data_IF_064096198535
#
_entry.id   IF_064096198535
#
_cell.length_a   1.000
_cell.length_b   1.000
_cell.length_c   1.000
_cell.angle_alpha   90.00
_cell.angle_beta   90.00
_cell.angle_gamma   90.00
#
_symmetry.space_group_name_H-M   'P 1'
#
loop_
_entity.id
_entity.type
_entity.pdbx_description
1 polymer ?
#
# COMPACT_ATOMS: atom_id res chain seq x y z
N UNK A 1 8.49 -4.00 11.17
CA UNK A 1 7.36 -3.81 11.95
C UNK A 1 6.73 -2.76 9.87
N UNK A 2 5.23 -3.13 9.80
CA UNK A 2 5.22 -2.40 8.93
C UNK A 2 3.65 -1.62 8.85
N UNK A 3 3.41 -1.51 8.07
CA UNK A 3 1.79 -1.03 8.29
C UNK A 3 1.25 -1.32 6.93
N UNK A 4 0.01 -1.32 6.83
CA UNK A 4 -1.25 -1.32 5.90
C UNK A 4 -1.78 0.06 5.94
N UNK A 5 -1.98 0.75 4.67
CA UNK A 5 -2.88 1.61 4.72
C UNK A 5 -4.14 1.20 3.55
N UNK A 6 -5.39 0.97 3.63
CA UNK A 6 -6.45 1.25 3.17
C UNK A 6 -7.09 1.93 2.44
N UNK A 7 -7.26 1.69 1.09
CA UNK A 7 -7.55 2.86 0.29
C UNK A 7 -9.07 2.29 -0.79
N UNK A 8 -10.29 3.43 -0.98
CA UNK A 8 -10.83 3.05 -1.64
C UNK A 8 -10.63 4.12 -3.20
N UNK A 9 -10.25 3.35 -4.37
CA UNK A 9 -9.79 4.16 -5.86
C UNK A 9 -10.74 3.99 -6.99
N UNK A 10 -11.08 5.27 -7.20
CA UNK A 10 -11.86 5.18 -9.03
C UNK A 10 -10.79 4.75 -9.44
N UNK A 11 -11.14 4.33 -10.92
CA UNK A 11 -10.45 4.08 -12.18
C UNK A 11 -9.43 5.41 -12.38
N UNK A 12 -8.31 5.50 -12.09
CA UNK A 12 -7.41 6.42 -12.46
C UNK A 12 -5.62 6.23 -13.01
N UNK A 13 -5.15 7.09 -13.85
CA UNK A 13 -4.04 7.15 -13.47
C UNK A 13 -3.30 7.54 -12.81
N UNK A 14 -2.10 7.22 -12.24
CA UNK A 14 -0.97 7.69 -11.58
C UNK A 14 0.01 8.00 -12.21
N UNK A 15 0.72 9.24 -12.16
CA UNK A 15 2.11 10.16 -13.00
C UNK A 15 3.12 10.05 -11.63
N UNK A 16 4.23 9.19 -11.67
CA UNK A 16 5.38 10.09 -11.16
C UNK A 16 6.21 10.39 -12.03
N UNK A 17 7.37 10.67 -11.39
CA UNK A 17 8.69 11.51 -12.07
C UNK A 17 9.35 10.62 -13.05
N UNK A 18 8.91 8.83 -12.23
CA UNK A 18 9.74 8.05 -13.24
C UNK A 18 8.89 7.04 -13.62
N UNK A 19 7.31 6.52 -13.56
CA UNK A 19 6.63 5.91 -13.91
C UNK A 19 5.53 6.08 -13.93
N UNK A 20 4.57 5.69 -14.11
CA UNK A 20 3.30 5.66 -15.13
C UNK A 20 2.47 4.22 -14.74
N UNK A 21 1.59 4.37 -13.95
CA UNK A 21 0.64 2.75 -12.88
C UNK A 21 -1.15 3.62 -13.33
N UNK A 22 -1.32 2.47 -13.79
CA UNK A 22 -2.82 2.17 -14.14
C UNK A 22 -3.68 1.58 -13.02
N UNK A 23 -4.51 2.49 -11.96
CA UNK A 23 -5.10 1.90 -11.10
C UNK A 23 -6.63 2.03 -11.28
N UNK A 24 -6.67 0.44 -11.34
CA UNK A 24 -8.53 0.09 -11.44
C UNK A 24 -9.18 0.24 -10.50
N UNK A 25 -10.24 0.64 -10.57
CA UNK A 25 -11.71 0.62 -9.34
C UNK A 25 -11.32 -0.38 -8.67
N UNK A 26 -11.67 0.07 -7.05
CA UNK A 26 -11.34 -0.84 -5.89
C UNK A 26 -10.56 -0.69 -4.74
N UNK A 27 -10.67 -1.37 -3.89
CA UNK A 27 -10.21 -1.51 -2.44
C UNK A 27 -8.35 -1.80 -2.23
N UNK A 28 -7.42 -1.05 -2.18
CA UNK A 28 -6.33 -1.16 -2.32
C UNK A 28 -5.59 -1.18 -0.95
N UNK A 29 -4.64 -1.91 -0.82
CA UNK A 29 -3.51 -1.99 0.67
C UNK A 29 -2.55 -1.70 -0.31
N UNK A 30 -2.27 -0.53 0.98
CA UNK A 30 -0.55 -0.34 0.51
C UNK A 30 0.21 -0.72 1.51
N UNK A 31 1.45 -1.14 1.28
CA UNK A 31 2.44 -1.64 2.30
C UNK A 31 3.52 -0.90 2.56
N UNK A 32 4.03 -0.50 3.64
CA UNK A 32 5.11 0.30 4.13
C UNK A 32 6.07 -0.12 5.43
N UNK A 33 6.94 0.29 5.37
CA UNK A 33 7.73 -0.32 6.57
C UNK A 33 7.23 1.40 7.50
N UNK A 34 7.77 1.02 8.92
CA UNK A 34 7.72 1.73 9.74
C UNK A 34 8.99 2.93 9.56
N UNK A 35 9.81 1.88 9.16
CA UNK A 35 11.27 3.02 9.50
C UNK A 35 11.39 3.72 10.56
N UNK A 36 11.69 5.19 10.98
CA UNK A 36 11.79 5.89 11.97
C UNK A 36 10.25 5.83 12.80
N UNK A 37 9.23 5.83 12.00
CA UNK A 37 8.27 6.04 12.83
C UNK A 37 6.68 5.89 12.08
N UNK A 38 6.23 4.69 12.13
CA UNK A 38 5.18 4.07 11.76
C UNK A 38 3.66 4.93 11.82
N UNK A 39 3.43 5.38 13.01
CA UNK A 39 2.24 6.57 13.05
C UNK A 39 2.68 7.88 12.26
N UNK A 40 3.50 8.47 12.38
CA UNK A 40 3.73 9.77 11.52
C UNK A 40 3.39 8.97 9.67
N UNK A 41 3.59 8.33 8.92
CA UNK A 41 3.78 7.48 8.37
C UNK A 41 2.23 7.24 7.67
N UNK A 42 1.60 6.66 8.86
CA UNK A 42 0.58 6.28 8.45
C UNK A 42 -0.43 7.33 8.60
N UNK A 43 0.04 8.18 9.64
CA UNK A 43 -1.32 10.24 9.56
C UNK A 43 -1.00 10.56 8.54
N UNK A 44 0.54 11.01 7.98
CA UNK A 44 0.35 11.33 6.43
C UNK A 44 -0.04 10.90 5.59
N UNK A 45 -0.42 9.07 5.10
CA UNK A 45 -1.24 8.36 3.98
C UNK A 45 -2.54 8.56 4.31
N UNK A 46 -3.14 8.90 5.36
CA UNK A 46 -4.52 9.00 5.66
C UNK A 46 -5.02 10.57 5.13
N UNK A 47 -4.00 11.27 5.82
CA UNK A 47 -4.28 12.65 5.34
C UNK A 47 -4.05 13.57 4.61
N UNK A 48 -3.09 12.70 3.56
CA UNK A 48 -3.14 12.92 2.10
C UNK A 48 -2.87 14.32 1.64
N UNK A 49 -1.63 15.29 2.36
CA UNK A 49 -0.87 16.04 2.36
C UNK A 49 -1.17 16.53 0.90
N UNK A 50 -0.77 17.97 -0.03
CA UNK A 50 -0.44 18.50 -0.68
C UNK A 50 0.63 17.98 -1.23
N UNK A 51 1.78 18.30 -0.75
CA UNK A 51 3.04 18.12 -0.61
C UNK A 51 3.56 15.95 -0.95
N UNK A 52 3.92 15.86 -1.94
CA UNK A 52 3.77 14.21 -2.57
C UNK A 52 5.48 14.14 -2.26
N UNK A 53 5.79 12.64 -1.68
CA UNK A 53 6.74 12.51 -0.94
C UNK A 53 7.05 10.86 -1.37
N UNK A 54 5.84 9.78 -1.47
CA UNK A 54 6.12 8.89 -1.62
C UNK A 54 4.78 8.75 -2.75
N UNK A 55 5.35 6.75 -3.49
CA UNK A 55 3.87 6.99 -4.52
C UNK A 55 2.72 6.74 -4.21
N UNK A 56 2.38 6.77 -3.29
CA UNK A 56 0.98 6.14 -2.33
C UNK A 56 0.51 7.12 -2.13
N UNK A 57 1.02 8.45 -1.77
CA UNK A 57 0.81 10.10 -2.25
C UNK A 57 0.21 11.22 -3.36
N UNK A 58 0.56 9.67 -4.54
CA UNK A 58 -0.18 10.53 -5.69
C UNK A 58 -1.92 10.13 -6.64
N UNK A 59 -1.64 8.54 -5.46
CA UNK A 59 -3.39 8.11 -5.15
C UNK A 59 -3.97 9.44 -5.29
N UNK A 60 -5.01 8.93 -6.33
CA UNK A 60 -6.38 10.06 -5.88
C UNK A 60 -7.55 9.03 -5.40
N UNK A 61 -7.44 8.35 -4.03
CA UNK A 61 -7.95 7.34 -3.58
C UNK A 61 -8.45 8.53 -2.12
N UNK A 62 -9.28 7.69 -1.47
CA UNK A 62 -10.19 7.73 -0.52
C UNK A 62 -9.39 6.27 0.45
N UNK A 63 -8.87 7.43 1.75
CA UNK A 63 -8.05 7.07 2.70
C UNK A 63 -9.31 5.88 3.78
N UNK A 64 -9.11 4.83 4.20
CA UNK A 64 -10.01 4.17 4.72
C UNK A 64 -9.37 3.58 6.45
N UNK A 65 -9.01 3.09 6.31
CA UNK A 65 -7.97 2.55 7.70
C UNK A 65 -6.55 1.77 7.22
N UNK A 66 -5.88 1.82 8.64
CA UNK A 66 -4.83 1.61 8.92
C UNK A 66 -4.37 0.64 9.78
N UNK A 67 -3.39 -0.50 9.68
CA UNK A 67 -2.82 -1.75 10.79
C UNK A 67 -1.78 -1.83 11.32
N UNK A 68 -0.91 -1.63 12.01
CA UNK A 68 0.60 -1.65 12.10
C UNK A 68 0.43 -3.23 12.75
N UNK A 69 1.65 -4.06 12.31
CA UNK A 69 1.91 -5.12 12.23
C UNK A 69 3.37 -5.36 12.48
N UNK A 70 3.50 -6.61 13.54
CA UNK A 70 4.70 -6.50 13.70
C UNK A 70 5.86 -7.14 12.68
N UNK A 71 5.12 -7.86 11.61
CA UNK A 71 5.67 -8.46 10.02
C UNK A 71 6.51 -7.49 9.46
N UNK A 72 7.32 -7.84 9.26
CA UNK A 72 8.25 -6.71 8.08
C UNK A 72 7.55 -6.78 6.71
N UNK A 73 7.97 -5.13 6.06
CA UNK A 73 7.65 -4.99 4.84
C UNK A 73 7.32 -6.06 3.87
N UNK A 74 8.34 -6.40 3.61
CA UNK A 74 8.88 -7.43 2.41
C UNK A 74 8.30 -8.74 2.62
N UNK A 75 8.06 -8.95 4.05
CA UNK A 75 6.87 -10.06 4.36
C UNK A 75 5.47 -10.01 4.17
N UNK A 76 5.20 -8.72 4.28
CA UNK A 76 3.41 -8.47 4.15
C UNK A 76 3.48 -8.11 2.88
N UNK A 77 4.57 -7.88 2.02
CA UNK A 77 4.20 -7.39 0.52
C UNK A 77 4.23 -8.86 -0.62
N UNK A 78 4.93 -10.15 -0.48
CA UNK A 78 5.45 -11.67 -0.33
C UNK A 78 3.85 -12.00 -0.26
N UNK A 79 3.48 -11.93 0.88
CA UNK A 79 2.08 -12.55 1.34
C UNK A 79 0.90 -12.24 0.73
N UNK A 80 0.77 -10.98 0.32
CA UNK A 80 -0.22 -10.39 -0.65
C UNK A 80 -0.25 -10.50 -2.22
N UNK A 81 0.87 -10.19 -2.72
CA UNK A 81 1.51 -10.50 -4.20
C UNK A 81 1.35 -12.48 -4.36
N UNK A 82 1.12 -12.98 -3.53
CA UNK A 82 0.95 -14.50 -3.91
C UNK A 82 -0.64 -14.64 -3.40
N UNK A 83 -1.61 -13.66 -3.47
CA UNK A 83 -3.16 -13.43 -2.84
C UNK A 83 -3.95 -12.90 -3.50
N UNK A 84 -3.05 -11.53 -4.07
CA UNK A 84 -4.33 -10.33 -4.41
C UNK A 84 -3.46 -9.86 -5.67
N UNK A 85 -4.02 -8.98 -6.13
CA UNK A 85 -4.02 -8.99 -7.42
C UNK A 85 -2.89 -7.49 -7.33
N UNK A 86 -2.09 -7.48 -8.00
CA UNK A 86 -1.22 -5.98 -7.59
C UNK A 86 -0.85 -5.19 -8.73
N UNK A 87 -0.12 -3.87 -8.16
CA UNK A 87 0.57 -2.79 -9.28
C UNK A 87 1.38 -2.92 -9.57
N UNK A 88 2.02 -3.62 -10.64
CA UNK A 88 3.64 -3.88 -10.75
C UNK A 88 4.54 -2.91 -10.27
N UNK A 89 5.20 -2.88 -9.56
CA UNK A 89 6.70 -2.08 -9.58
C UNK A 89 6.39 -0.63 -8.75
N UNK A 90 4.73 -0.67 -8.33
CA UNK A 90 4.63 0.40 -7.33
C UNK A 90 4.82 0.60 -5.96
N UNK A 91 5.99 1.41 -5.71
CA UNK A 91 6.26 1.49 -4.27
C UNK A 91 7.51 1.04 -4.32
N UNK A 92 7.89 -0.23 -5.29
CA UNK A 92 8.75 -1.20 -4.62
C UNK A 92 10.67 -0.64 -5.20
N UNK A 93 10.50 0.57 -5.68
CA UNK A 93 12.03 0.95 -6.41
C UNK A 93 13.00 0.48 -5.67
N UNK A 94 13.02 0.19 -4.24
CA UNK A 94 14.22 0.27 -3.16
C UNK A 94 14.02 -1.19 -2.67
N UNK A 95 12.99 -1.77 -3.24
CA UNK A 95 12.64 -3.20 -2.42
C UNK A 95 12.42 -4.19 -3.73
N UNK A 96 14.01 -4.65 -4.37
CA UNK A 96 13.49 -5.58 -5.54
C UNK A 96 13.25 -6.96 -5.62
N UNK A 97 12.65 -7.56 -3.99
CA UNK A 97 12.03 -8.56 -3.82
C UNK A 97 10.66 -8.46 -3.84
N UNK A 98 10.02 -7.76 -3.83
CA UNK A 98 8.56 -7.03 -3.50
C UNK A 98 8.84 -6.89 -4.93
N UNK A 99 7.52 -7.52 -5.78
CA UNK A 99 6.48 -7.11 -6.92
C UNK A 99 6.07 -5.91 -7.07
N UNK A 100 5.55 -5.28 -5.76
CA UNK A 100 4.69 -4.20 -5.90
C UNK A 100 4.93 -3.97 -3.88
N UNK A 101 4.12 -2.68 -4.05
CA UNK A 101 3.81 -2.33 -2.39
C UNK A 101 1.98 -2.01 -2.28
N UNK A 102 1.67 -1.90 -3.61
CA UNK A 102 -0.30 -1.68 -3.60
C UNK A 102 -0.76 -3.13 -4.54
N UNK A 103 -1.44 -3.03 -3.54
CA UNK A 103 -2.58 -4.76 -3.49
C UNK A 103 -3.65 -4.49 -4.10
N UNK A 104 -4.52 -4.97 -4.90
CA UNK A 104 -5.94 -4.65 -5.08
C UNK A 104 -6.90 -6.23 -4.06
N UNK A 105 -7.02 -5.54 -3.01
CA UNK A 105 -7.28 -6.49 -1.96
C UNK A 105 -8.61 -5.90 -1.06
N UNK A 106 -9.65 -7.06 -0.51
CA UNK A 106 -10.36 -6.47 0.32
C UNK A 106 -9.90 -6.24 1.77
N UNK A 107 -10.28 -5.49 3.03
CA UNK A 107 -9.99 -4.86 4.28
C UNK A 107 -9.59 -6.42 4.57
N UNK A 108 -10.70 -7.14 4.65
CA UNK A 108 -10.67 -8.71 5.26
C UNK A 108 -9.84 -9.52 5.08
N UNK A 109 -9.74 -9.82 3.69
CA UNK A 109 -8.97 -10.64 2.85
C UNK A 109 -7.27 -10.40 3.48
N UNK A 110 -6.84 -9.02 3.24
CA UNK A 110 -5.65 -8.56 3.45
C UNK A 110 -5.13 -8.74 4.52
N UNK A 111 -5.96 -8.94 5.95
CA UNK A 111 -5.54 -9.31 7.01
C UNK A 111 -5.89 -10.49 7.69
N UNK A 112 -6.54 -11.53 6.66
CA UNK A 112 -6.71 -13.25 6.99
C UNK A 112 -5.18 -13.56 6.05
N UNK A 113 -4.94 -12.82 5.02
CA UNK A 113 -3.88 -13.52 4.32
C UNK A 113 -2.24 -13.24 4.94
N UNK A 114 -2.16 -12.44 5.94
CA UNK A 114 -0.71 -11.71 6.79
C UNK A 114 -1.10 -12.37 8.41
N UNK A 115 -2.43 -13.41 8.66
CA UNK A 115 -2.47 -13.99 9.22
C UNK A 115 -3.43 -13.28 10.76
N UNK A 116 -3.48 -12.12 10.66
CA UNK A 116 -4.16 -11.06 11.82
C UNK A 116 -5.98 -11.08 12.00
N UNK A 117 -6.39 -12.17 11.33
CA UNK A 117 -7.71 -12.84 11.40
C UNK A 117 -7.82 -14.26 11.04
N UNK A 118 -9.04 -14.72 11.97
CA UNK A 118 -9.47 -15.84 11.71
C UNK A 118 -10.17 -16.12 10.43
#
# INVERSE_FOLDING_TARGET
MAYLVFFQCPSHVVRTGAATFKIGEGIYAYVGSCGASCLKRVDRHLRRPAARRWHVDYLRCEGLYAVVTPLKEVEVAKLLAGRCRHVPGFGSTDDPEAPSHLFRCGVAEALSYIGLTT
#
